data_IF_717715870712
#
_entry.id   IF_717715870712
#
_cell.length_a   1.000
_cell.length_b   1.000
_cell.length_c   1.000
_cell.angle_alpha   90.00
_cell.angle_beta   90.00
_cell.angle_gamma   90.00
#
_symmetry.space_group_name_H-M   'P 1'
#
loop_
_entity.id
_entity.type
_entity.pdbx_description
1 polymer ?
#
# COMPACT_ATOMS: atom_id res chain seq x y z
N UNK A 1 -0.62 -20.12 -6.82
CA UNK A 1 0.72 -19.60 -7.14
C UNK A 1 0.79 -18.38 -6.68
N UNK A 2 0.27 -17.02 -7.45
CA UNK A 2 0.17 -16.00 -6.99
C UNK A 2 -0.37 -15.85 -4.86
N UNK A 3 -1.05 -16.17 -4.38
CA UNK A 3 -1.45 -16.05 -3.34
C UNK A 3 0.42 -17.24 -2.23
N UNK A 4 0.94 -17.22 -3.23
CA UNK A 4 2.31 -17.29 -2.21
C UNK A 4 3.51 -16.47 -2.33
N UNK A 5 2.80 -15.15 -3.18
CA UNK A 5 3.82 -13.90 -3.52
C UNK A 5 3.92 -13.16 -1.90
N UNK A 6 5.31 -12.12 -1.93
CA UNK A 6 4.54 -11.11 -1.15
C UNK A 6 3.90 -10.05 -1.44
N UNK A 7 3.30 -9.42 -0.96
CA UNK A 7 1.96 -8.27 -1.04
C UNK A 7 2.92 -7.15 -1.97
N UNK A 8 3.87 -6.85 -1.85
CA UNK A 8 4.37 -6.09 -2.67
C UNK A 8 4.62 -6.25 -4.06
N UNK A 9 5.22 -8.11 -4.26
CA UNK A 9 4.96 -8.41 -5.85
C UNK A 9 3.71 -8.35 -6.67
N UNK A 10 2.41 -9.18 -5.68
CA UNK A 10 1.57 -8.65 -6.25
C UNK A 10 1.11 -7.60 -6.66
N UNK A 11 1.46 -6.64 -6.10
CA UNK A 11 1.16 -5.07 -6.11
C UNK A 11 2.09 -4.64 -7.40
N UNK A 12 3.38 -5.31 -7.59
CA UNK A 12 3.64 -4.49 -8.77
C UNK A 12 3.19 -5.72 -10.19
N UNK A 13 2.65 -7.16 -10.05
CA UNK A 13 2.22 -7.67 -11.09
C UNK A 13 1.23 -6.59 -11.59
N UNK A 14 0.58 -6.55 -10.46
CA UNK A 14 -0.94 -5.57 -10.62
C UNK A 14 -1.00 -4.66 -11.60
N UNK A 15 0.30 -4.13 -11.66
CA UNK A 15 0.58 -2.74 -12.30
C UNK A 15 1.61 -2.57 -13.62
N UNK A 16 1.99 -4.05 -13.72
CA UNK A 16 2.49 -4.53 -15.69
C UNK A 16 1.90 -4.46 -16.21
N UNK A 17 0.30 -5.23 -15.98
CA UNK A 17 -0.46 -5.72 -17.41
C UNK A 17 -1.68 -4.90 -17.19
N UNK A 18 -2.63 -4.61 -18.07
CA UNK A 18 -4.05 -4.53 -17.56
C UNK A 18 -4.53 -5.87 -17.61
N UNK A 19 -4.33 -6.82 -17.74
CA UNK A 19 -5.00 -8.03 -17.54
C UNK A 19 -4.97 -8.76 -16.49
N UNK A 20 -3.23 -8.57 -15.38
CA UNK A 20 -3.50 -8.43 -13.83
C UNK A 20 -3.88 -7.96 -12.84
N UNK A 21 -3.94 -6.19 -13.76
CA UNK A 21 -4.90 -5.42 -12.87
C UNK A 21 -6.29 -5.69 -12.84
N UNK A 22 -6.59 -6.19 -13.82
CA UNK A 22 -7.99 -6.67 -14.20
C UNK A 22 -8.61 -8.18 -13.16
N UNK A 23 -7.35 -8.76 -13.26
CA UNK A 23 -8.22 -9.88 -12.20
C UNK A 23 -7.51 -9.60 -10.77
N UNK A 24 -6.49 -9.06 -10.57
CA UNK A 24 -5.80 -9.21 -9.02
C UNK A 24 -6.92 -7.42 -8.20
N UNK A 25 -7.16 -6.28 -8.83
CA UNK A 25 -7.96 -5.43 -8.23
C UNK A 25 -9.14 -5.74 -8.47
N UNK A 26 -10.03 -7.19 -8.87
CA UNK A 26 -11.26 -7.89 -8.93
C UNK A 26 -11.60 -8.11 -7.60
N UNK A 27 -12.95 -8.12 -6.86
CA UNK A 27 -12.97 -8.12 -5.41
C UNK A 27 -13.38 -9.92 -5.32
N UNK A 28 -13.54 -10.30 -6.52
CA UNK A 28 -13.54 -11.98 -6.70
C UNK A 28 -12.48 -12.93 -6.11
N UNK A 29 -11.32 -11.98 -7.03
CA UNK A 29 -9.92 -12.62 -5.63
C UNK A 29 -9.40 -11.80 -4.30
N UNK A 30 -10.18 -11.16 -4.28
CA UNK A 30 -9.80 -10.77 -2.33
C UNK A 30 -8.90 -11.57 -1.70
N UNK A 31 -9.59 -13.08 -2.05
CA UNK A 31 -8.52 -14.40 -0.82
C UNK A 31 -6.97 -14.30 -1.23
N UNK A 32 -7.44 -13.82 -2.58
CA UNK A 32 -5.58 -13.92 -3.22
C UNK A 32 -4.77 -13.09 -2.41
N UNK A 33 -4.98 -12.04 -2.34
CA UNK A 33 -4.75 -11.01 -1.46
C UNK A 33 -4.27 -11.07 0.29
N UNK A 34 -6.20 -11.67 0.69
CA UNK A 34 -5.80 -12.19 2.20
C UNK A 34 -4.73 -13.30 2.58
N UNK A 35 -4.59 -14.50 1.32
CA UNK A 35 -3.69 -15.41 1.18
C UNK A 35 -1.62 -14.73 1.18
N UNK A 36 -1.67 -13.87 0.45
CA UNK A 36 -0.67 -12.69 0.37
C UNK A 36 -0.12 -12.27 1.49
N UNK A 37 -1.09 -11.34 2.13
CA UNK A 37 -1.14 -10.85 3.65
C UNK A 37 -0.40 -11.53 4.62
N UNK A 38 -0.80 -13.11 4.64
CA UNK A 38 -0.47 -14.28 5.52
C UNK A 38 0.82 -14.41 5.34
N UNK A 39 1.29 -14.18 4.63
CA UNK A 39 3.24 -14.58 4.03
C UNK A 39 3.95 -13.56 5.02
N UNK A 40 3.22 -12.76 5.66
CA UNK A 40 4.23 -11.62 5.97
C UNK A 40 4.12 -11.81 7.58
N UNK A 41 5.02 -12.44 8.25
CA UNK A 41 4.99 -12.59 9.86
C UNK A 41 4.50 -11.08 10.48
N UNK A 42 2.88 -11.19 11.57
CA UNK A 42 3.10 -9.84 12.27
C UNK A 42 2.60 -8.93 11.30
N UNK A 43 2.29 -9.10 9.99
CA UNK A 43 1.35 -7.88 9.40
C UNK A 43 -0.21 -7.99 9.76
N UNK A 44 -0.38 -6.84 10.27
CA UNK A 44 -1.83 -6.73 10.59
C UNK A 44 -2.97 -6.88 9.30
N UNK A 45 -3.79 -7.06 10.13
CA UNK A 45 -4.97 -7.26 9.47
C UNK A 45 -5.82 -5.66 8.67
N UNK A 46 -6.27 -6.02 7.12
CA UNK A 46 -6.70 -5.21 6.75
C UNK A 46 -7.80 -4.14 7.32
N UNK A 47 -7.72 -2.61 7.49
CA UNK A 47 -8.09 -1.69 8.09
C UNK A 47 -9.65 -1.55 7.58
N UNK A 48 -10.05 -1.57 8.09
CA UNK A 48 -11.98 -1.39 7.47
C UNK A 48 -12.10 -1.28 6.21
N UNK A 49 -11.74 0.74 6.01
CA UNK A 49 -11.97 1.41 5.22
C UNK A 49 -10.92 1.40 4.03
N UNK A 50 -10.13 0.06 4.73
CA UNK A 50 -8.78 0.06 3.24
C UNK A 50 -9.13 -1.24 2.22
N UNK A 51 -9.01 -2.02 1.47
CA UNK A 51 -8.56 -3.18 0.74
C UNK A 51 -7.01 -3.62 0.68
N UNK A 52 -6.87 -5.03 0.61
CA UNK A 52 -5.89 -5.45 0.72
C UNK A 52 -4.48 -4.79 -0.27
N UNK A 53 -4.90 -4.83 -1.12
CA UNK A 53 -4.37 -4.19 -2.22
C UNK A 53 -3.60 -2.29 -2.30
N UNK A 54 -4.40 -1.97 -1.15
CA UNK A 54 -3.71 -0.59 -0.40
C UNK A 54 -3.19 -0.85 0.57
N UNK A 55 -3.38 -1.50 1.56
CA UNK A 55 -3.40 -2.17 2.73
C UNK A 55 -1.75 -2.28 2.23
N UNK A 56 -1.63 -3.57 1.43
CA UNK A 56 -0.05 -3.92 0.43
C UNK A 56 0.64 -2.06 0.07
N UNK A 57 -0.06 -1.44 -0.73
CA UNK A 57 0.69 -0.19 -1.04
C UNK A 57 1.02 0.59 0.22
N UNK A 58 0.28 0.75 1.25
CA UNK A 58 0.56 1.34 2.53
C UNK A 58 2.02 1.30 3.39
N UNK A 59 1.51 -0.32 3.67
CA UNK A 59 2.99 -1.10 4.04
C UNK A 59 3.93 -1.05 3.43
N UNK A 60 3.99 -1.48 2.12
CA UNK A 60 5.42 -2.16 0.96
C UNK A 60 5.66 -1.14 -0.35
N UNK A 61 5.15 -0.18 -0.75
CA UNK A 61 4.69 0.72 -1.82
C UNK A 61 5.78 2.26 -1.45
N UNK A 62 7.15 1.94 -0.96
CA UNK A 62 8.10 3.59 -1.11
C UNK A 62 7.59 4.61 -2.26
N UNK A 63 6.53 4.91 -2.23
CA UNK A 63 6.26 5.64 -3.55
C UNK A 63 4.93 7.18 -2.83
N UNK A 64 5.54 8.48 -2.76
CA UNK A 64 4.48 8.99 -3.03
C UNK A 64 3.22 9.29 -3.14
N UNK A 65 2.54 8.77 -2.27
CA UNK A 65 0.67 9.00 -2.91
C UNK A 65 0.16 9.90 -4.20
N UNK A 66 0.76 11.72 -4.00
CA UNK A 66 0.43 12.27 -4.63
C UNK A 66 1.39 12.41 -5.48
N UNK A 67 2.73 12.37 -5.74
CA UNK A 67 3.49 12.74 -6.60
C UNK A 67 4.08 11.42 -7.40
N UNK A 68 4.14 10.18 -6.37
CA UNK A 68 4.50 9.20 -6.70
C UNK A 68 5.97 9.11 -6.70
N UNK A 69 6.98 10.11 -6.30
CA UNK A 69 8.06 10.30 -6.11
C UNK A 69 8.99 8.82 -5.26
N UNK A 70 9.59 8.05 -5.69
CA UNK A 70 10.53 6.77 -4.71
C UNK A 70 10.77 7.62 -3.07
N UNK A 71 11.51 6.42 -2.54
CA UNK A 71 11.92 6.94 -1.50
C UNK A 71 11.56 7.57 -0.37
N UNK A 72 10.19 7.80 -0.42
CA UNK A 72 9.26 8.20 0.70
C UNK A 72 9.29 6.67 1.94
N UNK A 73 9.96 6.82 3.01
CA UNK A 73 9.92 6.14 4.17
C UNK A 73 9.34 6.27 5.11
N UNK A 74 8.55 7.48 5.70
CA UNK A 74 7.74 7.29 6.61
C UNK A 74 6.46 6.89 6.17
N UNK A 75 5.51 6.56 6.91
CA UNK A 75 4.24 6.02 7.16
C UNK A 75 3.75 7.17 7.75
N UNK A 76 2.51 7.64 7.35
CA UNK A 76 1.43 8.16 8.23
C UNK A 76 0.50 7.12 8.44
N UNK A 77 0.28 6.43 9.38
CA UNK A 77 -0.61 5.27 9.95
C UNK A 77 -2.39 5.64 10.24
N UNK A 78 -2.13 7.10 10.93
CA UNK A 78 -3.26 7.15 11.14
C UNK A 78 -4.19 8.30 9.68
N UNK A 79 -2.83 8.94 8.66
CA UNK A 79 -3.95 9.20 7.53
C UNK A 79 -3.48 8.17 6.86
N UNK A 80 -3.43 6.97 6.62
CA UNK A 80 -2.88 5.83 5.49
C UNK A 80 -2.07 6.98 4.33
N UNK A 81 -1.41 7.22 4.64
CA UNK A 81 -0.77 7.94 3.18
C UNK A 81 1.02 7.66 3.73
N UNK A 82 1.36 7.68 2.07
CA UNK A 82 3.08 7.99 2.34
C UNK A 82 3.01 9.27 1.27
N UNK A 83 3.65 10.62 2.64
CA UNK A 83 3.76 11.41 1.06
C UNK A 83 5.26 11.56 1.62
N UNK A 84 5.78 12.42 0.44
CA UNK A 84 7.28 13.10 0.51
C UNK A 84 7.31 14.54 0.98
N UNK A 85 8.22 15.05 1.44
CA UNK A 85 8.66 15.95 2.29
C UNK A 85 7.95 17.49 1.46
N UNK A 86 8.31 17.40 0.19
CA UNK A 86 7.56 18.45 -0.45
C UNK A 86 5.45 18.04 -0.45
N UNK A 87 4.78 16.95 -0.66
CA UNK A 87 3.54 16.61 -0.58
C UNK A 87 2.89 16.82 0.89
N UNK A 88 3.83 16.84 1.67
CA UNK A 88 3.28 16.41 3.24
C UNK A 88 2.72 18.22 3.45
N UNK A 89 3.77 19.31 3.52
CA UNK A 89 2.89 20.17 3.90
C UNK A 89 1.93 20.84 3.32
N UNK A 90 1.08 20.35 1.86
CA UNK A 90 0.16 20.76 1.04
C UNK A 90 -1.10 20.06 1.79
N UNK A 91 -1.19 19.16 2.84
CA UNK A 91 -2.01 17.93 2.98
C UNK A 91 -2.30 18.15 4.71
N UNK A 92 -1.15 18.61 5.44
CA UNK A 92 -0.85 18.56 7.02
C UNK A 92 -1.88 20.35 7.78
N UNK A 93 -2.75 20.21 7.73
CA UNK A 93 -4.01 21.53 8.21
C UNK A 93 -3.65 20.73 9.49
N UNK A 94 -2.47 21.05 10.55
CA UNK A 94 -2.72 20.33 11.89
C UNK A 94 -0.98 20.26 12.55
N UNK A 95 -0.77 20.33 13.86
CA UNK A 95 0.94 20.67 13.87
C UNK A 95 2.29 19.15 13.28
N UNK A 96 3.22 19.55 12.97
CA UNK A 96 3.85 18.94 12.51
C UNK A 96 4.71 17.88 13.52
N UNK A 97 4.05 16.49 12.55
CA UNK A 97 4.86 14.83 13.16
C UNK A 97 6.36 15.55 12.54
N UNK A 98 6.73 15.84 14.20
CA UNK A 98 8.37 15.32 14.06
C UNK A 98 8.63 14.46 13.46
N UNK A 99 9.96 14.50 12.89
CA UNK A 99 10.49 12.82 12.75
C UNK A 99 11.84 12.76 14.45
N UNK A 100 10.85 11.58 14.73
CA UNK A 100 12.45 10.82 15.43
C UNK A 100 13.79 10.56 15.00
#
# INVERSE_FOLDING_TARGET
>A
ILSYLHPLDILHLARTTKQFRGALMNKSNALVWKATRQNVPGYPECFPDMNEAQMARLAFDPRCYVCLKPNCRTIDWGLRVRLCPKCAPTRFVGPALKPE
#
